data_IF_647364433507
#
_entry.id   IF_647364433507
#
_cell.length_a   1.000
_cell.length_b   1.000
_cell.length_c   1.000
_cell.angle_alpha   90.00
_cell.angle_beta   90.00
_cell.angle_gamma   90.00
#
_symmetry.space_group_name_H-M   'P 1'
#
loop_
_entity.id
_entity.type
_entity.pdbx_description
1 polymer ?
#
# COMPACT_ATOMS: atom_id res chain seq x y z
N UNK A 1 24.76 86.95 14.41
CA UNK A 1 23.26 86.15 13.34
C UNK A 1 23.64 85.16 12.63
N UNK A 2 23.06 84.26 13.19
CA UNK A 2 22.19 83.62 12.79
C UNK A 2 23.08 82.60 11.73
N UNK A 3 23.33 81.38 11.67
CA UNK A 3 22.61 80.06 11.59
C UNK A 3 22.78 79.39 10.47
N UNK A 4 22.76 78.05 10.17
CA UNK A 4 23.01 77.11 8.81
C UNK A 4 23.52 75.59 8.81
N UNK A 5 23.28 74.40 9.15
CA UNK A 5 23.43 73.07 9.07
C UNK A 5 23.53 72.66 7.72
N UNK A 6 24.44 71.03 7.53
CA UNK A 6 24.37 70.82 6.38
C UNK A 6 24.00 69.49 6.10
N UNK A 7 23.99 69.13 4.51
CA UNK A 7 23.00 68.01 3.45
C UNK A 7 24.39 67.63 2.86
N UNK A 8 24.90 66.03 2.72
CA UNK A 8 24.04 64.93 2.23
C UNK A 8 24.81 65.16 0.97
N UNK A 9 25.20 63.26 0.50
CA UNK A 9 25.24 62.10 0.67
C UNK A 9 25.76 61.53 -0.64
N UNK A 10 26.54 59.58 -0.62
CA UNK A 10 26.63 59.00 0.07
C UNK A 10 27.55 58.47 0.49
N UNK A 11 27.65 57.37 1.55
CA UNK A 11 28.71 56.13 1.50
C UNK A 11 28.02 54.62 1.43
N UNK A 12 28.57 53.86 0.96
CA UNK A 12 27.81 52.92 0.72
C UNK A 12 27.87 51.81 2.10
N UNK A 13 26.78 51.32 2.38
CA UNK A 13 26.45 50.41 3.41
C UNK A 13 27.43 49.17 3.29
N UNK A 14 27.99 48.46 3.47
CA UNK A 14 28.55 47.06 4.33
C UNK A 14 27.70 46.27 4.83
N UNK A 15 27.28 44.98 4.34
CA UNK A 15 26.50 44.44 4.92
C UNK A 15 26.81 43.61 6.25
N UNK A 16 26.40 43.75 7.05
CA UNK A 16 26.51 43.00 8.53
C UNK A 16 26.75 41.65 8.11
N UNK A 17 27.58 41.37 9.13
CA UNK A 17 27.83 38.89 9.14
C UNK A 17 26.69 38.88 9.97
N UNK A 18 26.34 37.77 9.19
CA UNK A 18 25.02 36.81 9.63
C UNK A 18 25.39 36.04 10.61
N UNK A 19 23.91 36.51 11.44
CA UNK A 19 23.65 35.75 13.11
C UNK A 19 24.10 34.41 13.29
N UNK A 20 25.11 33.94 13.96
CA UNK A 20 25.22 32.75 14.18
C UNK A 20 24.07 32.21 15.15
N UNK A 21 22.97 31.93 14.72
CA UNK A 21 21.92 30.94 15.37
C UNK A 21 22.58 30.02 16.05
N UNK A 22 22.25 30.27 17.39
CA UNK A 22 22.71 29.27 18.79
C UNK A 22 22.17 27.81 18.27
N UNK A 23 22.79 26.91 17.73
CA UNK A 23 22.15 25.31 17.24
C UNK A 23 22.22 24.64 18.54
N UNK A 24 21.11 24.90 19.03
CA UNK A 24 20.61 23.74 20.16
C UNK A 24 20.42 22.58 19.57
N UNK A 25 21.71 21.73 20.57
CA UNK A 25 21.49 20.24 20.12
C UNK A 25 21.18 19.06 21.00
N UNK A 26 20.93 18.15 20.56
CA UNK A 26 20.01 17.15 21.65
C UNK A 26 20.89 17.28 23.02
N UNK A 27 22.24 17.34 22.88
CA UNK A 27 22.60 17.59 24.46
C UNK A 27 22.16 18.67 25.28
N UNK A 28 21.56 19.52 24.46
CA UNK A 28 20.89 20.75 24.70
C UNK A 28 19.52 20.55 25.53
N UNK A 29 18.87 19.68 25.01
CA UNK A 29 17.53 19.63 25.39
C UNK A 29 17.43 18.18 26.36
N UNK A 30 16.88 19.22 27.60
CA UNK A 30 16.82 18.39 28.95
C UNK A 30 16.95 17.07 28.27
N UNK A 31 17.06 15.79 29.18
CA UNK A 31 16.76 14.98 28.99
C UNK A 31 15.21 14.27 28.62
N UNK A 32 14.49 14.58 29.74
CA UNK A 32 12.84 14.41 29.85
C UNK A 32 12.32 14.69 28.44
N UNK A 33 12.81 16.01 27.48
CA UNK A 33 12.18 16.80 26.33
C UNK A 33 12.83 16.13 25.16
N UNK A 34 13.77 14.75 25.07
CA UNK A 34 14.48 14.24 24.02
C UNK A 34 13.62 13.34 23.70
N UNK A 35 13.48 13.41 22.20
CA UNK A 35 12.14 12.08 21.49
C UNK A 35 12.29 10.49 22.25
N UNK A 36 13.66 10.53 22.26
CA UNK A 36 13.98 9.01 22.56
C UNK A 36 13.75 8.70 24.16
N UNK A 37 13.72 9.44 24.80
CA UNK A 37 13.56 9.07 26.83
C UNK A 37 11.71 9.63 26.62
N UNK A 38 11.55 10.15 25.21
CA UNK A 38 9.93 10.71 25.97
C UNK A 38 8.97 9.41 24.81
N UNK A 39 9.30 8.92 23.78
CA UNK A 39 9.14 7.82 23.66
C UNK A 39 8.90 6.77 24.55
N UNK A 40 10.12 6.10 25.20
CA UNK A 40 10.14 5.51 26.06
C UNK A 40 8.98 6.09 27.95
N UNK A 41 9.11 7.25 27.82
CA UNK A 41 8.26 7.68 28.59
C UNK A 41 7.06 7.87 28.59
N UNK A 42 6.37 7.93 27.81
CA UNK A 42 4.83 8.40 26.68
C UNK A 42 4.04 7.55 25.93
N UNK A 43 5.51 6.52 25.08
CA UNK A 43 4.40 5.95 24.26
C UNK A 43 4.87 7.06 22.93
N UNK A 44 4.54 6.04 21.76
CA UNK A 44 4.94 6.85 20.60
C UNK A 44 3.78 7.59 20.06
N UNK A 45 2.30 7.54 20.57
CA UNK A 45 1.11 8.20 20.08
C UNK A 45 1.04 9.54 20.46
N UNK A 46 2.52 10.15 21.56
CA UNK A 46 2.52 11.20 22.09
C UNK A 46 3.61 12.08 21.25
N UNK A 47 4.10 11.58 20.45
CA UNK A 47 5.47 12.58 19.72
C UNK A 47 4.52 12.89 17.83
N UNK A 48 5.40 13.80 18.02
CA UNK A 48 5.06 14.34 16.59
C UNK A 48 5.54 13.46 15.59
N UNK A 49 5.73 13.80 13.87
CA UNK A 49 6.23 13.43 13.35
C UNK A 49 7.57 13.54 13.02
N UNK A 50 7.61 14.80 13.57
CA UNK A 50 9.50 14.84 13.66
C UNK A 50 9.96 14.92 14.72
N UNK A 51 9.45 14.41 15.69
CA UNK A 51 9.59 13.61 16.70
C UNK A 51 10.17 12.00 16.76
N UNK A 52 9.31 11.59 15.69
CA UNK A 52 9.31 9.89 15.36
C UNK A 52 10.54 9.76 14.65
N UNK A 53 10.71 10.49 13.25
CA UNK A 53 11.74 11.29 12.34
C UNK A 53 13.42 11.01 13.27
N UNK A 54 12.99 11.88 14.20
CA UNK A 54 13.68 12.07 14.87
C UNK A 54 14.98 11.07 16.06
N UNK A 55 14.03 10.38 15.87
CA UNK A 55 14.22 8.54 17.15
C UNK A 55 14.68 8.14 15.65
N UNK A 56 13.95 7.89 14.43
CA UNK A 56 14.17 6.75 13.88
C UNK A 56 15.70 7.26 13.13
N UNK A 57 15.77 9.08 12.89
CA UNK A 57 17.51 9.09 11.87
C UNK A 57 18.41 8.86 13.15
N UNK A 58 18.04 8.96 14.32
CA UNK A 58 19.42 8.77 15.84
C UNK A 58 20.34 9.73 16.42
N UNK A 59 20.67 10.02 15.04
CA UNK A 59 22.04 11.24 14.99
C UNK A 59 21.66 12.12 13.89
N UNK A 60 22.14 13.68 14.53
CA UNK A 60 22.41 14.58 13.16
C UNK A 60 23.67 14.16 12.34
N UNK A 61 23.70 15.20 11.65
CA UNK A 61 25.31 15.60 11.11
C UNK A 61 26.11 16.47 11.63
N UNK A 62 27.48 16.42 11.19
CA UNK A 62 28.77 17.53 11.34
C UNK A 62 27.57 19.00 10.84
N UNK A 63 27.10 19.72 11.84
CA UNK A 63 26.62 21.30 11.88
C UNK A 63 25.19 21.20 12.36
N UNK A 64 24.36 19.86 11.93
CA UNK A 64 23.06 20.01 12.05
C UNK A 64 22.24 18.44 12.98
N UNK A 65 21.40 19.03 13.97
CA UNK A 65 21.02 18.50 14.97
C UNK A 65 20.20 17.83 14.09
N UNK A 66 19.69 16.26 15.16
CA UNK A 66 18.78 15.38 14.45
C UNK A 66 17.57 16.07 13.95
N UNK A 67 17.01 16.61 14.88
CA UNK A 67 15.66 17.52 14.98
C UNK A 67 15.29 18.56 13.35
N UNK A 68 16.28 19.12 13.70
CA UNK A 68 16.71 20.10 11.99
C UNK A 68 16.74 19.31 11.02
N UNK A 69 17.37 17.98 10.66
CA UNK A 69 17.14 17.16 9.58
C UNK A 69 15.75 16.80 9.43
N UNK A 70 14.79 16.20 10.78
CA UNK A 70 13.25 15.90 10.65
C UNK A 70 12.57 16.77 9.75
N UNK A 71 13.10 18.05 10.46
CA UNK A 71 12.33 19.38 10.36
C UNK A 71 12.70 19.68 9.15
N UNK A 72 13.47 19.45 8.27
CA UNK A 72 13.79 19.58 6.77
C UNK A 72 12.83 18.54 6.32
N UNK A 73 12.99 17.38 6.25
CA UNK A 73 12.43 16.67 5.73
C UNK A 73 10.81 17.01 5.78
N UNK A 74 10.15 17.51 6.70
CA UNK A 74 8.75 17.51 6.77
C UNK A 74 8.11 18.59 6.16
N UNK A 75 9.41 20.08 5.99
CA UNK A 75 9.07 21.27 5.14
C UNK A 75 9.26 20.85 3.53
N UNK A 76 10.22 19.94 3.46
CA UNK A 76 10.35 19.64 2.04
C UNK A 76 9.32 18.65 1.21
N UNK A 77 9.02 17.73 2.03
CA UNK A 77 7.95 17.07 2.04
C UNK A 77 6.69 17.32 1.83
N UNK A 78 6.76 17.82 2.93
CA UNK A 78 4.76 17.96 3.60
C UNK A 78 4.52 17.13 4.43
N UNK A 79 4.13 15.97 4.41
CA UNK A 79 3.80 15.11 5.00
C UNK A 79 4.75 13.68 5.30
N UNK A 80 4.44 12.66 6.07
CA UNK A 80 4.93 11.74 6.62
C UNK A 80 4.84 10.72 5.17
N UNK A 81 3.54 11.16 4.46
CA UNK A 81 2.94 9.88 3.24
C UNK A 81 4.07 10.39 1.93
N UNK A 82 4.54 11.82 1.65
CA UNK A 82 5.13 12.19 0.43
C UNK A 82 6.51 11.44 1.06
N UNK A 83 7.42 11.79 2.27
CA UNK A 83 8.82 11.09 2.88
C UNK A 83 8.25 10.02 2.48
N UNK A 84 7.44 9.23 2.71
CA UNK A 84 7.39 6.82 2.50
C UNK A 84 7.39 7.16 1.22
N UNK A 85 6.70 7.85 0.01
CA UNK A 85 7.00 7.82 -1.31
C UNK A 85 7.94 8.45 -2.09
N UNK A 86 9.26 9.43 -1.35
CA UNK A 86 10.40 9.88 -2.12
C UNK A 86 10.63 8.35 -2.01
N UNK A 87 11.53 8.84 -3.48
CA UNK A 87 13.07 7.92 -3.76
C UNK A 87 14.01 8.01 -3.02
N UNK A 88 14.67 7.28 -3.10
CA UNK A 88 16.18 7.49 -1.90
C UNK A 88 16.96 9.08 -2.80
N UNK A 89 16.86 8.92 -3.79
CA UNK A 89 17.66 10.34 -4.74
C UNK A 89 17.15 11.49 -4.20
N UNK A 90 15.69 11.80 -3.90
CA UNK A 90 15.04 12.40 -3.30
C UNK A 90 15.19 12.77 -2.25
N UNK A 91 15.36 11.94 -1.31
CA UNK A 91 15.59 11.66 0.13
C UNK A 91 16.64 12.09 0.48
N UNK A 92 17.70 11.79 -0.48
CA UNK A 92 19.49 12.53 -0.37
C UNK A 92 19.66 13.67 -0.71
N UNK A 93 18.86 14.42 -1.31
CA UNK A 93 18.69 15.75 -1.24
C UNK A 93 18.23 16.65 -0.42
N UNK A 94 18.10 16.24 1.22
CA UNK A 94 18.13 16.58 2.25
C UNK A 94 19.75 16.42 3.29
N UNK A 95 20.03 17.76 3.52
CA UNK A 95 21.47 18.18 3.97
C UNK A 95 21.00 16.68 5.73
N UNK A 96 22.13 16.07 5.22
CA UNK A 96 21.79 15.05 6.71
C UNK A 96 21.27 13.40 6.40
N UNK A 97 20.55 13.73 5.02
CA UNK A 97 20.61 12.42 4.97
C UNK A 97 21.00 12.10 3.46
N UNK A 98 22.00 10.67 4.25
CA UNK A 98 22.75 9.66 3.53
C UNK A 98 21.92 8.91 3.26
N UNK A 99 22.96 8.07 2.62
CA UNK A 99 22.70 6.55 1.82
C UNK A 99 22.06 5.58 3.23
N UNK A 100 22.69 5.47 3.92
CA UNK A 100 21.99 4.88 5.01
C UNK A 100 21.22 4.89 5.98
N UNK A 101 20.45 6.04 5.83
CA UNK A 101 19.42 7.15 6.50
C UNK A 101 18.54 6.95 5.33
N UNK A 102 18.90 7.18 4.01
CA UNK A 102 17.74 7.31 3.54
C UNK A 102 17.01 5.72 3.39
N UNK A 103 18.14 4.63 3.16
CA UNK A 103 17.40 3.31 3.22
C UNK A 103 16.95 3.01 4.48
N UNK A 104 17.29 3.41 5.95
CA UNK A 104 16.48 2.90 6.89
C UNK A 104 15.67 3.99 7.31
N UNK A 105 14.88 4.84 6.43
CA UNK A 105 13.82 6.08 6.41
C UNK A 105 12.44 4.79 5.23
N UNK A 106 12.80 4.49 4.31
CA UNK A 106 12.44 2.81 3.46
C UNK A 106 12.32 1.94 3.78
N UNK A 107 12.99 1.44 4.88
CA UNK A 107 12.93 0.02 5.40
C UNK A 107 11.72 0.17 6.69
N UNK A 108 11.94 1.77 7.43
CA UNK A 108 10.60 1.74 8.38
C UNK A 108 9.72 2.02 7.79
N UNK A 109 9.32 2.29 6.54
CA UNK A 109 8.16 2.53 6.01
C UNK A 109 7.77 1.63 5.06
N UNK A 110 8.44 0.50 4.58
CA UNK A 110 8.10 -0.35 4.17
C UNK A 110 7.76 -1.63 4.92
N UNK A 111 8.16 -1.89 6.20
CA UNK A 111 7.99 -2.35 7.57
C UNK A 111 6.27 -2.16 8.14
N UNK A 112 6.33 -0.49 7.95
CA UNK A 112 4.66 0.12 8.38
C UNK A 112 3.93 -0.62 7.18
N UNK A 113 4.03 -0.31 6.03
CA UNK A 113 3.00 -0.68 4.92
C UNK A 113 2.74 -2.54 4.93
N UNK A 114 3.93 -3.43 5.05
CA UNK A 114 3.82 -4.41 5.50
C UNK A 114 2.97 -4.93 6.62
N UNK A 115 3.11 -4.22 7.47
CA UNK A 115 2.78 -4.07 9.13
C UNK A 115 1.39 -4.09 8.73
N UNK A 116 0.63 -2.92 8.30
CA UNK A 116 -0.35 -2.72 7.74
C UNK A 116 -1.25 -4.08 6.79
N UNK A 117 -0.34 -3.91 5.90
CA UNK A 117 -1.21 -5.23 4.93
C UNK A 117 -0.97 -6.46 5.33
N UNK A 118 -0.17 -7.01 6.86
CA UNK A 118 -0.51 -7.54 8.08
C UNK A 118 -1.64 -7.60 8.69
N UNK A 119 -2.11 -6.94 9.32
CA UNK A 119 -3.15 -6.06 9.55
C UNK A 119 -4.53 -5.87 9.03
N UNK A 120 -4.12 -5.83 7.44
CA UNK A 120 -5.28 -5.60 6.26
C UNK A 120 -5.79 -7.53 6.31
N UNK A 121 -5.46 -8.38 7.44
CA UNK A 121 -6.12 -9.64 8.13
C UNK A 121 -7.25 -9.46 8.35
N UNK A 122 -8.02 -8.07 9.22
CA UNK A 122 -9.03 -7.75 9.48
C UNK A 122 -9.38 -6.56 9.22
N UNK A 123 -10.26 -6.93 7.99
CA UNK A 123 -11.79 -6.68 7.31
C UNK A 123 -11.30 -7.40 5.76
N UNK A 124 -11.01 -8.86 5.92
CA UNK A 124 -11.54 -9.33 4.71
C UNK A 124 -12.48 -8.61 4.00
N UNK A 125 -12.34 -8.36 2.55
CA UNK A 125 -13.50 -8.26 1.98
C UNK A 125 -14.78 -8.68 1.65
N UNK A 126 -15.86 -8.97 2.13
CA UNK A 126 -16.53 -9.85 2.13
C UNK A 126 -17.86 -9.97 0.85
N UNK A 127 -16.90 -11.53 0.15
CA UNK A 127 -17.68 -11.18 -0.63
C UNK A 127 -18.66 -12.54 -1.48
N UNK A 128 -19.80 -12.14 -0.66
CA UNK A 128 -20.87 -12.78 -0.13
C UNK A 128 -22.15 -12.70 -1.41
N UNK A 129 -21.87 -12.20 -2.54
CA UNK A 129 -22.34 -11.80 -3.86
C UNK A 129 -21.97 -11.44 -4.82
N UNK A 130 -22.36 -12.22 -6.01
CA UNK A 130 -22.01 -11.94 -6.98
C UNK A 130 -21.43 -10.55 -7.52
N UNK A 131 -22.04 -9.75 -7.61
CA UNK A 131 -22.13 -8.02 -7.50
C UNK A 131 -20.85 -8.11 -6.99
N UNK A 132 -20.40 -8.48 -5.70
CA UNK A 132 -19.49 -8.18 -4.56
C UNK A 132 -18.40 -8.62 -5.55
N UNK A 133 -18.18 -9.76 -5.73
CA UNK A 133 -16.83 -10.96 -6.50
C UNK A 133 -16.54 -9.79 -7.38
N UNK A 134 -17.60 -9.69 -8.89
CA UNK A 134 -17.59 -8.83 -9.82
C UNK A 134 -16.42 -7.54 -9.85
N UNK A 135 -17.34 -6.87 -8.65
CA UNK A 135 -16.61 -5.84 -8.23
C UNK A 135 -14.91 -5.60 -7.60
N UNK A 136 -14.97 -6.31 -6.74
CA UNK A 136 -13.23 -7.26 -6.63
C UNK A 136 -12.60 -7.71 -7.80
N UNK A 137 -12.92 -8.18 -8.85
CA UNK A 137 -12.20 -8.38 -10.10
C UNK A 137 -11.96 -7.69 -10.87
N UNK A 138 -12.91 -6.36 -11.27
CA UNK A 138 -12.64 -5.66 -12.19
C UNK A 138 -11.94 -4.94 -12.28
N UNK A 139 -10.85 -4.54 -11.35
CA UNK A 139 -9.76 -3.71 -11.50
C UNK A 139 -8.96 -4.95 -12.22
N UNK A 140 -8.60 -5.66 -11.74
CA UNK A 140 -7.80 -6.96 -12.40
C UNK A 140 -7.80 -6.99 -13.89
N UNK A 141 -8.95 -7.24 -14.51
CA UNK A 141 -9.38 -7.09 -15.28
C UNK A 141 -9.15 -6.10 -16.42
N UNK A 142 -9.44 -4.91 -16.19
CA UNK A 142 -10.00 -3.32 -16.76
C UNK A 142 -8.56 -3.03 -18.26
N UNK A 143 -7.37 -3.46 -18.20
CA UNK A 143 -6.41 -3.94 -19.29
C UNK A 143 -6.13 -4.97 -19.77
N UNK A 144 -7.28 -6.35 -19.92
CA UNK A 144 -6.74 -7.32 -20.70
C UNK A 144 -7.54 -7.95 -21.68
N UNK A 145 -6.88 -7.78 -22.91
CA UNK A 145 -7.30 -8.06 -24.18
C UNK A 145 -7.67 -9.56 -24.08
N UNK A 146 -7.02 -10.52 -23.37
CA UNK A 146 -7.56 -12.19 -23.04
C UNK A 146 -8.15 -12.19 -22.28
N UNK A 147 -8.50 -13.32 -22.61
CA UNK A 147 -9.45 -14.12 -21.19
C UNK A 147 -8.01 -14.33 -19.91
N UNK A 148 -8.61 -14.11 -19.25
CA UNK A 148 -8.04 -14.59 -17.49
C UNK A 148 -9.08 -15.34 -16.60
N UNK A 149 -8.52 -16.75 -15.93
CA UNK A 149 -9.38 -17.38 -15.16
C UNK A 149 -8.44 -17.11 -13.96
N UNK A 150 -9.44 -16.68 -12.95
CA UNK A 150 -9.29 -16.61 -11.35
C UNK A 150 -9.28 -17.78 -10.38
N UNK A 151 -9.00 -17.79 -9.30
CA UNK A 151 -9.49 -18.90 -8.51
C UNK A 151 -9.43 -17.44 -7.05
N UNK A 152 -10.41 -17.67 -6.55
CA UNK A 152 -10.86 -16.57 -5.29
C UNK A 152 -10.90 -17.48 -3.94
N UNK A 153 -9.84 -17.21 -3.05
CA UNK A 153 -9.83 -18.24 -1.89
C UNK A 153 -10.64 -17.52 -0.68
N UNK A 154 -11.90 -18.36 -0.20
CA UNK A 154 -12.54 -17.50 0.81
C UNK A 154 -12.67 -18.19 2.12
N UNK A 155 -12.84 -17.55 3.40
CA UNK A 155 -12.70 -18.32 4.35
C UNK A 155 -14.09 -18.42 5.07
N UNK A 156 -14.20 -19.33 6.21
CA UNK A 156 -15.75 -19.67 6.68
C UNK A 156 -16.80 -18.66 6.45
N UNK A 157 -16.82 -17.06 6.92
CA UNK A 157 -17.28 -15.98 6.91
C UNK A 157 -17.27 -15.33 5.28
N UNK A 158 -17.02 -16.29 4.28
CA UNK A 158 -16.79 -15.92 2.62
C UNK A 158 -16.07 -14.67 2.47
N UNK A 159 -15.48 -14.73 3.42
CA UNK A 159 -14.30 -13.35 3.51
C UNK A 159 -12.85 -13.77 2.37
N UNK A 160 -12.56 -12.56 1.61
CA UNK A 160 -11.23 -12.97 0.97
C UNK A 160 -10.27 -13.30 1.73
N UNK A 161 -9.53 -14.63 1.44
CA UNK A 161 -8.11 -14.63 1.54
C UNK A 161 -6.86 -14.58 0.72
N UNK A 162 -7.35 -14.68 -0.65
CA UNK A 162 -6.12 -14.58 -1.65
C UNK A 162 -7.25 -14.83 -3.22
N UNK A 163 -6.20 -14.28 -3.95
CA UNK A 163 -6.69 -14.12 -5.76
C UNK A 163 -6.05 -14.43 -6.37
N UNK A 164 -5.70 -15.89 -6.72
CA UNK A 164 -4.89 -15.91 -7.81
C UNK A 164 -4.93 -16.31 -9.39
N UNK A 165 -4.61 -16.15 -10.70
CA UNK A 165 -4.33 -16.16 -12.05
C UNK A 165 -4.39 -17.86 -12.23
N UNK A 166 -5.43 -18.38 -12.69
CA UNK A 166 -5.18 -19.90 -13.02
C UNK A 166 -4.55 -20.34 -14.15
N UNK A 167 -5.43 -19.28 -15.56
CA UNK A 167 -4.87 -19.35 -16.64
C UNK A 167 -5.27 -17.91 -17.36
N UNK A 168 -4.37 -17.64 -18.46
CA UNK A 168 -4.50 -16.47 -19.45
C UNK A 168 -4.35 -16.60 -20.81
N UNK A 169 -5.32 -16.42 -21.68
CA UNK A 169 -5.66 -16.97 -23.41
C UNK A 169 -6.41 -17.84 -22.89
N UNK A 170 -6.97 -18.07 -24.08
CA UNK A 170 -8.43 -18.55 -24.34
C UNK A 170 -8.72 -19.75 -23.40
N UNK A 171 -9.68 -19.93 -22.79
CA UNK A 171 -10.04 -21.39 -21.75
C UNK A 171 -10.12 -22.60 -22.57
N UNK A 172 -9.03 -23.07 -22.63
CA UNK A 172 -8.64 -24.51 -23.17
C UNK A 172 -8.62 -25.14 -21.24
N UNK A 173 -9.99 -26.36 -21.80
CA UNK A 173 -10.04 -27.32 -20.65
C UNK A 173 -8.96 -27.85 -20.14
N UNK A 174 -7.71 -27.78 -20.60
CA UNK A 174 -6.25 -28.12 -19.65
C UNK A 174 -5.71 -26.99 -18.98
N UNK A 175 -6.19 -25.44 -19.16
CA UNK A 175 -5.57 -24.28 -18.53
C UNK A 175 -6.22 -24.10 -16.94
N UNK A 176 -7.44 -24.31 -16.65
CA UNK A 176 -8.70 -24.08 -15.83
C UNK A 176 -8.68 -25.40 -15.36
N UNK A 177 -7.68 -26.41 -15.19
CA UNK A 177 -7.94 -28.19 -15.02
C UNK A 177 -8.13 -27.89 -13.29
N UNK A 178 -9.03 -28.34 -12.39
CA UNK A 178 -9.33 -28.48 -10.80
C UNK A 178 -8.38 -28.79 -10.24
N UNK A 179 -7.38 -29.16 -10.39
CA UNK A 179 -5.97 -29.41 -9.36
C UNK A 179 -5.56 -27.83 -9.26
N UNK A 180 -5.34 -26.75 -10.60
CA UNK A 180 -4.94 -25.32 -10.27
C UNK A 180 -5.89 -24.77 -9.70
N UNK A 181 -7.34 -24.77 -9.78
CA UNK A 181 -8.04 -24.04 -9.42
C UNK A 181 -7.92 -24.37 -7.68
N UNK A 182 -8.01 -25.67 -6.98
CA UNK A 182 -8.13 -25.91 -5.68
C UNK A 182 -6.37 -26.38 -5.04
N UNK A 183 -5.42 -26.05 -5.90
CA UNK A 183 -3.79 -26.24 -5.26
C UNK A 183 -3.93 -25.30 -3.80
N UNK A 184 -4.13 -23.82 -4.48
CA UNK A 184 -3.79 -22.74 -3.14
C UNK A 184 -5.12 -22.99 -2.53
N UNK A 185 -6.17 -23.51 -2.69
CA UNK A 185 -7.15 -23.48 -1.36
C UNK A 185 -7.15 -24.69 -0.80
N UNK A 186 -6.54 -25.43 -1.06
CA UNK A 186 -6.01 -26.62 0.20
C UNK A 186 -4.66 -25.87 0.72
N UNK A 187 -4.23 -25.67 0.51
CA UNK A 187 -2.59 -24.96 0.82
C UNK A 187 -3.00 -23.92 1.70
N UNK A 188 -3.69 -23.17 1.76
CA UNK A 188 -4.02 -21.82 2.44
C UNK A 188 -5.77 -21.82 3.07
N UNK A 189 -6.20 -23.09 2.98
CA UNK A 189 -7.05 -23.65 3.99
C UNK A 189 -8.56 -22.54 3.70
N UNK A 190 -8.12 -22.67 2.06
CA UNK A 190 -9.94 -21.66 2.25
C UNK A 190 -11.00 -22.93 2.51
N UNK A 191 -12.35 -22.21 3.21
CA UNK A 191 -13.41 -23.00 3.27
C UNK A 191 -14.38 -23.19 1.91
N UNK A 192 -14.39 -22.56 1.14
CA UNK A 192 -14.74 -21.98 -0.47
C UNK A 192 -14.36 -21.54 -1.12
N UNK A 193 -14.63 -22.06 -2.43
CA UNK A 193 -13.64 -21.31 -3.67
C UNK A 193 -14.81 -19.88 -4.65
N UNK A 194 -14.36 -19.60 -5.23
CA UNK A 194 -15.25 -18.70 -6.40
C UNK A 194 -14.42 -18.77 -7.47
N UNK A 195 -14.81 -18.93 -8.60
CA UNK A 195 -13.86 -18.86 -9.86
C UNK A 195 -14.47 -17.58 -10.49
N UNK A 196 -13.88 -16.91 -11.31
CA UNK A 196 -14.22 -15.95 -12.35
C UNK A 196 -13.50 -15.51 -13.60
N UNK A 197 -13.81 -15.35 -14.72
CA UNK A 197 -13.42 -14.77 -15.75
C UNK A 197 -13.73 -13.93 -16.60
N UNK A 198 -13.16 -13.26 -17.28
CA UNK A 198 -13.49 -12.38 -18.62
C UNK A 198 -13.96 -12.78 -19.46
N UNK A 199 -14.83 -12.06 -20.40
CA UNK A 199 -14.96 -12.34 -21.56
C UNK A 199 -15.24 -11.11 -22.63
N UNK A 200 -13.75 -10.62 -23.17
CA UNK A 200 -13.53 -9.47 -23.94
C UNK A 200 -14.02 -9.11 -25.41
N UNK A 201 -15.47 -10.25 -25.44
CA UNK A 201 -16.26 -9.80 -26.06
C UNK A 201 -17.44 -8.95 -25.99
N UNK A 202 -17.24 -8.72 -25.01
CA UNK A 202 -18.55 -7.91 -24.10
C UNK A 202 -19.64 -8.51 -23.29
N UNK A 203 -19.95 -9.82 -24.20
CA UNK A 203 -21.38 -10.47 -23.50
C UNK A 203 -20.74 -11.82 -22.43
N UNK A 204 -21.78 -11.48 -21.49
CA UNK A 204 -20.76 -11.82 -19.98
C UNK A 204 -21.82 -13.45 -20.26
N UNK A 205 -22.88 -13.86 -21.12
CA UNK A 205 -23.52 -15.14 -21.41
C UNK A 205 -21.84 -16.43 -21.01
N UNK A 206 -22.29 -17.35 -19.97
CA UNK A 206 -21.43 -18.75 -20.17
C UNK A 206 -21.21 -19.44 -21.75
N UNK A 207 -20.76 -19.75 -22.20
CA UNK A 207 -20.30 -20.87 -23.07
C UNK A 207 -20.44 -22.13 -22.76
N UNK A 208 -20.90 -23.09 -23.32
CA UNK A 208 -20.68 -24.54 -23.39
C UNK A 208 -19.53 -25.24 -22.35
N UNK A 209 -18.29 -24.63 -22.85
CA UNK A 209 -17.08 -24.75 -21.92
C UNK A 209 -16.80 -24.50 -20.05
N UNK A 210 -17.36 -23.29 -20.21
CA UNK A 210 -18.19 -22.48 -19.08
C UNK A 210 -18.89 -23.65 -18.18
N UNK A 211 -19.98 -24.13 -19.24
CA UNK A 211 -20.94 -24.90 -18.42
C UNK A 211 -20.01 -26.29 -17.78
N UNK A 212 -19.79 -26.66 -18.86
CA UNK A 212 -18.59 -27.92 -18.43
C UNK A 212 -17.72 -27.92 -17.42
N UNK A 213 -16.91 -26.82 -17.36
CA UNK A 213 -15.88 -26.71 -16.75
C UNK A 213 -16.58 -26.13 -14.89
N UNK A 214 -17.16 -25.30 -14.49
CA UNK A 214 -17.75 -25.18 -13.37
C UNK A 214 -18.44 -26.63 -13.21
N UNK A 215 -19.13 -27.46 -13.91
CA UNK A 215 -19.51 -28.83 -13.16
C UNK A 215 -18.57 -29.60 -12.96
N UNK A 216 -17.63 -29.24 -13.69
CA UNK A 216 -16.12 -30.04 -12.85
C UNK A 216 -15.43 -30.12 -11.69
N UNK A 217 -15.77 -28.40 -11.81
CA UNK A 217 -15.22 -28.00 -10.36
C UNK A 217 -16.22 -28.11 -9.11
N UNK A 218 -17.35 -28.16 -9.56
CA UNK A 218 -18.36 -28.50 -8.46
C UNK A 218 -18.38 -30.05 -8.27
N UNK A 219 -18.06 -30.83 -9.05
CA UNK A 219 -17.73 -32.35 -8.10
C UNK A 219 -16.38 -33.20 -7.84
N UNK A 220 -15.06 -31.85 -8.43
CA UNK A 220 -14.07 -31.83 -7.28
C UNK A 220 -14.06 -31.15 -6.30
N UNK A 221 -14.97 -29.91 -5.97
CA UNK A 221 -14.86 -29.01 -4.49
C UNK A 221 -15.72 -29.84 -3.59
N UNK A 222 -16.80 -31.11 -4.07
CA UNK A 222 -17.27 -31.65 -3.11
C UNK A 222 -16.59 -33.07 -2.75
N UNK A 223 -16.16 -33.38 -3.76
CA UNK A 223 -14.84 -34.72 -2.95
C UNK A 223 -13.50 -34.11 -2.34
N UNK A 224 -13.16 -32.66 -2.05
CA UNK A 224 -12.03 -32.20 -1.51
C UNK A 224 -12.61 -31.38 -0.58
N UNK A 225 -13.98 -31.14 -0.26
CA UNK A 225 -14.67 -30.86 0.73
C UNK A 225 -14.63 -29.27 0.83
N UNK A 226 -14.56 -28.70 -0.10
CA UNK A 226 -13.99 -26.91 -0.20
C UNK A 226 -14.91 -26.64 -1.73
N UNK A 227 -16.40 -26.30 -1.26
CA UNK A 227 -17.26 -25.85 -2.27
C UNK A 227 -16.88 -24.96 -3.42
N UNK A 228 -17.23 -25.26 -4.40
CA UNK A 228 -17.26 -24.00 -5.30
C UNK A 228 -18.61 -23.36 -5.39
N UNK A 229 -18.29 -21.78 -4.54
CA UNK A 229 -20.04 -21.28 -4.48
C UNK A 229 -19.87 -20.75 -5.39
N UNK A 230 -19.42 -20.04 -6.25
CA UNK A 230 -19.96 -19.72 -7.88
C UNK A 230 -19.03 -19.12 -8.64
N UNK A 231 -19.29 -19.45 -9.73
CA UNK A 231 -18.72 -18.82 -11.25
C UNK A 231 -19.13 -17.90 -11.70
N UNK A 232 -17.87 -16.92 -11.84
CA UNK A 232 -18.97 -15.59 -11.96
C UNK A 232 -18.16 -15.14 -13.44
N UNK A 233 -18.53 -14.69 -14.65
CA UNK A 233 -18.20 -14.29 -15.85
C UNK A 233 -18.33 -12.47 -15.95
N UNK A 234 -17.05 -11.99 -16.30
CA UNK A 234 -17.09 -10.39 -16.33
C UNK A 234 -17.07 -10.30 -17.85
N UNK A 235 -18.13 -9.03 -18.39
CA UNK A 235 -18.17 -8.65 -19.43
C UNK A 235 -18.28 -6.72 -19.18
N UNK A 236 -17.39 -6.07 -19.56
CA UNK A 236 -17.14 -4.69 -19.07
C UNK A 236 -17.82 -4.21 -17.78
N UNK A 237 -19.41 -3.94 -17.66
CA UNK A 237 -20.09 -2.91 -16.89
C UNK A 237 -20.71 -4.49 -16.31
N UNK A 238 -21.13 -5.64 -17.05
CA UNK A 238 -22.12 -6.61 -16.74
C UNK A 238 -21.20 -7.82 -16.46
N UNK A 239 -22.25 -8.70 -15.55
CA UNK A 239 -21.30 -10.40 -15.01
C UNK A 239 -22.61 -11.27 -14.92
N UNK A 240 -22.00 -11.98 -15.37
CA UNK A 240 -22.84 -13.48 -14.92
C UNK A 240 -22.37 -14.17 -13.74
N UNK A 241 -23.98 -14.84 -12.63
CA UNK A 241 -23.55 -15.88 -11.75
C UNK A 241 -24.02 -17.31 -11.90
N UNK A 242 -23.45 -17.93 -11.65
CA UNK A 242 -24.05 -19.48 -12.15
C UNK A 242 -24.84 -19.82 -11.23
N UNK A 243 -24.58 -19.56 -9.85
CA UNK A 243 -25.50 -19.27 -8.45
C UNK A 243 -26.78 -18.99 -8.57
N UNK A 244 -26.63 -17.38 -9.28
CA UNK A 244 -27.37 -16.36 -9.27
C UNK A 244 -28.63 -17.31 -10.55
N UNK A 245 -28.31 -17.81 -11.40
CA UNK A 245 -28.74 -18.52 -12.54
C UNK A 245 -29.20 -19.68 -11.80
N UNK A 246 -29.16 -20.70 -10.94
CA UNK A 246 -29.56 -21.68 -10.24
C UNK A 246 -28.95 -23.01 -11.15
N UNK A 247 -27.86 -22.54 -11.47
CA UNK A 247 -26.84 -23.90 -12.35
C UNK A 247 -26.22 -24.22 -11.94
N UNK A 248 -25.63 -23.89 -10.29
CA UNK A 248 -24.69 -24.55 -9.04
C UNK A 248 -25.60 -24.47 -7.87
#
# INVERSE_FOLDING_TARGET
>A
MTYGVPGSSPLIEEGQPGSRHNRHTMRDTPPQERPRERLMRYGADKLSGEELLSVLISRGTGGMPVREIAHELIIAFGSLAAIADATIEQLKRIRGIGPAKACQLKAAFEIARRYEESLSGEERVELASAAAIARHIRPRLQDRRKECFFTILLDSRQRHIRTDVVSVGSLETTLAHPREVYDAAVRDKASTVVVAHNHPSGDPAPSDEDVRLTRRLVEAGRVLGIMLRDHVIIAGSKYYSFRESALI
#
